data_IF_849175782066
#
_entry.id   IF_849175782066
#
_cell.length_a   1.000
_cell.length_b   1.000
_cell.length_c   1.000
_cell.angle_alpha   90.00
_cell.angle_beta   90.00
_cell.angle_gamma   90.00
#
_symmetry.space_group_name_H-M   'P 1'
#
loop_
_entity.id
_entity.type
_entity.pdbx_description
1 polymer ?
#
# COMPACT_ATOMS: atom_id res chain seq x y z
N UNK A 1 -4.06 -39.16 42.28
CA UNK A 1 -3.81 -38.49 41.58
C UNK A 1 -3.58 -36.98 42.01
N UNK A 2 -2.80 -36.46 41.66
CA UNK A 2 -1.84 -35.14 42.56
C UNK A 2 -2.77 -33.89 41.96
N UNK A 3 -2.83 -32.85 42.91
CA UNK A 3 -3.31 -31.85 42.41
C UNK A 3 -2.95 -30.75 41.21
N UNK A 4 -3.64 -29.95 41.67
CA UNK A 4 -3.55 -28.88 40.41
C UNK A 4 -2.62 -27.55 40.22
N UNK A 5 -2.37 -27.19 39.47
CA UNK A 5 -1.23 -25.85 39.23
C UNK A 5 -1.88 -24.85 38.28
N UNK A 6 -2.17 -24.06 38.99
CA UNK A 6 -2.36 -22.79 37.82
C UNK A 6 -1.19 -21.65 37.86
N UNK A 7 -0.25 -21.95 37.26
CA UNK A 7 0.79 -20.29 37.11
C UNK A 7 1.26 -19.54 36.30
N UNK A 8 0.64 -18.37 36.33
CA UNK A 8 0.76 -17.18 35.52
C UNK A 8 2.42 -17.06 35.72
N UNK A 9 3.18 -16.62 34.37
CA UNK A 9 4.48 -16.42 34.50
C UNK A 9 4.38 -14.99 33.24
N UNK A 10 4.55 -13.57 34.29
CA UNK A 10 4.34 -12.46 33.87
C UNK A 10 5.89 -12.83 33.59
N UNK A 11 5.92 -12.17 32.65
CA UNK A 11 7.79 -11.68 31.82
C UNK A 11 8.01 -10.00 32.21
N UNK A 12 8.89 -10.07 33.30
CA UNK A 12 9.16 -8.54 33.28
C UNK A 12 10.71 -8.97 33.36
N UNK A 13 11.45 -7.90 32.10
CA UNK A 13 12.73 -7.97 32.57
C UNK A 13 12.85 -6.78 31.15
N UNK A 14 13.62 -5.87 31.67
CA UNK A 14 14.08 -4.48 30.76
C UNK A 14 15.51 -5.01 30.89
N UNK A 15 16.11 -4.56 29.50
CA UNK A 15 17.18 -3.55 29.69
C UNK A 15 18.63 -4.59 29.82
N UNK A 16 19.25 -4.51 28.59
CA UNK A 16 20.56 -3.51 28.30
C UNK A 16 21.59 -4.70 28.77
N UNK A 17 22.95 -4.91 27.83
CA UNK A 17 24.01 -3.98 27.43
C UNK A 17 24.85 -4.83 25.96
N UNK A 18 24.63 -4.08 24.90
CA UNK A 18 26.49 -3.92 23.89
C UNK A 18 27.22 -5.03 24.47
N UNK A 19 27.68 -5.74 23.43
CA UNK A 19 29.03 -6.32 22.87
C UNK A 19 29.06 -6.21 21.45
N UNK A 20 29.26 -5.07 20.96
CA UNK A 20 29.89 -5.10 19.29
C UNK A 20 30.54 -6.40 18.88
N UNK A 21 30.38 -6.29 17.47
CA UNK A 21 31.26 -6.92 16.72
C UNK A 21 31.24 -5.54 15.28
N UNK A 22 32.81 -4.90 15.73
CA UNK A 22 32.93 -4.33 14.05
C UNK A 22 33.73 -5.26 13.05
N UNK A 23 32.77 -5.50 12.23
CA UNK A 23 33.23 -5.31 10.53
C UNK A 23 33.36 -4.39 10.11
N UNK A 24 34.48 -3.35 9.92
CA UNK A 24 34.06 -2.45 9.01
C UNK A 24 34.61 -3.47 7.50
N UNK A 25 33.53 -2.20 6.67
CA UNK A 25 34.10 -2.49 5.12
C UNK A 25 33.69 -0.58 4.96
N UNK A 26 34.89 -0.14 4.68
CA UNK A 26 34.88 0.96 3.88
C UNK A 26 34.34 1.07 2.26
N UNK A 27 32.98 2.18 2.34
CA UNK A 27 32.85 2.90 1.16
C UNK A 27 32.88 3.88 1.28
N UNK A 28 33.89 4.78 1.35
CA UNK A 28 33.19 6.04 1.42
C UNK A 28 32.53 7.10 0.33
N UNK A 29 32.16 7.48 0.48
CA UNK A 29 31.25 8.46 -0.49
C UNK A 29 30.65 9.82 0.08
N UNK A 30 31.03 11.16 0.10
CA UNK A 30 30.63 11.83 0.90
C UNK A 30 29.32 12.37 1.01
N UNK A 31 28.89 12.95 2.23
CA UNK A 31 27.55 13.97 2.48
C UNK A 31 28.39 15.33 2.80
N UNK A 32 28.37 15.97 1.35
CA UNK A 32 28.61 17.10 1.29
C UNK A 32 27.42 18.22 1.72
N UNK A 33 27.51 18.94 2.95
CA UNK A 33 26.55 19.75 3.12
C UNK A 33 26.84 20.77 2.36
N UNK A 34 26.35 21.20 1.42
CA UNK A 34 26.85 22.41 0.81
C UNK A 34 25.01 23.65 0.42
N UNK A 35 25.21 24.28 1.40
CA UNK A 35 23.21 25.34 1.06
C UNK A 35 23.46 25.52 -0.54
N UNK A 36 22.92 24.47 -1.39
CA UNK A 36 22.06 25.13 -2.61
C UNK A 36 21.12 24.66 -2.68
N UNK A 37 19.84 25.55 -3.21
CA UNK A 37 18.60 24.95 -3.78
C UNK A 37 18.49 23.75 -4.63
N UNK A 38 17.92 23.00 -3.10
CA UNK A 38 17.76 21.72 -3.90
C UNK A 38 16.31 21.56 -4.49
N UNK A 39 16.56 21.91 -6.32
CA UNK A 39 15.84 21.27 -7.18
C UNK A 39 15.11 20.29 -6.55
N UNK A 40 14.00 19.99 -6.22
CA UNK A 40 13.12 18.85 -6.18
C UNK A 40 13.37 17.49 -7.18
N UNK A 41 14.25 17.30 -7.01
CA UNK A 41 14.52 15.90 -8.16
C UNK A 41 12.77 15.20 -8.34
N UNK A 42 12.41 15.12 -9.67
CA UNK A 42 11.52 14.93 -10.50
C UNK A 42 11.54 13.40 -10.25
N UNK A 43 11.94 12.48 -9.61
CA UNK A 43 12.08 11.09 -9.47
C UNK A 43 10.93 9.93 -9.34
N UNK A 44 10.93 9.41 -10.35
CA UNK A 44 10.15 8.42 -10.45
C UNK A 44 10.31 7.25 -9.29
N UNK A 45 8.97 6.72 -9.22
CA UNK A 45 9.03 6.19 -7.37
C UNK A 45 9.35 4.63 -8.88
N UNK A 46 10.26 3.65 -7.57
CA UNK A 46 9.57 2.09 -7.98
C UNK A 46 8.18 1.72 -7.97
N UNK A 47 8.32 0.77 -8.35
CA UNK A 47 7.31 0.28 -8.08
C UNK A 47 7.45 -0.41 -6.86
N UNK A 48 8.35 -1.11 -5.87
CA UNK A 48 8.52 -1.13 -4.80
C UNK A 48 8.29 0.08 -3.56
N UNK A 49 8.61 1.14 -4.22
CA UNK A 49 8.19 2.74 -3.64
C UNK A 49 6.20 3.11 -3.79
N UNK A 50 6.10 2.48 -5.07
CA UNK A 50 4.32 2.93 -5.00
C UNK A 50 3.85 1.84 -4.20
N UNK A 51 4.52 0.45 -3.99
CA UNK A 51 3.43 -0.35 -3.08
C UNK A 51 3.59 0.15 -1.63
N UNK A 52 4.49 0.68 -1.32
CA UNK A 52 5.02 1.21 -0.05
C UNK A 52 3.73 2.47 0.35
N UNK A 53 4.30 3.00 -0.53
CA UNK A 53 3.09 4.19 -0.61
C UNK A 53 1.33 3.57 -0.34
N UNK A 54 1.24 3.00 -1.54
CA UNK A 54 -0.30 2.37 -1.13
C UNK A 54 -0.58 1.93 0.08
N UNK A 55 0.19 0.89 0.76
CA UNK A 55 0.37 0.66 2.13
C UNK A 55 0.32 1.71 3.33
N UNK A 56 0.68 2.48 2.96
CA UNK A 56 0.89 3.68 3.95
C UNK A 56 -0.21 4.76 4.08
N UNK A 57 -0.47 4.54 2.64
CA UNK A 57 -2.09 5.35 2.63
C UNK A 57 -3.53 4.27 2.53
N UNK A 58 -3.29 3.33 2.57
CA UNK A 58 -4.37 2.11 2.82
C UNK A 58 -5.70 2.51 3.47
N UNK A 59 -5.99 3.60 4.29
CA UNK A 59 -7.26 4.10 4.78
C UNK A 59 -7.62 4.90 4.07
N UNK A 60 -6.79 5.29 3.33
CA UNK A 60 -7.36 6.44 2.51
C UNK A 60 -8.77 5.71 1.46
N UNK A 61 -7.76 4.62 0.78
CA UNK A 61 -8.42 3.66 -0.18
C UNK A 61 -9.50 3.58 0.63
N UNK A 62 -9.69 2.34 1.73
CA UNK A 62 -10.70 2.09 2.01
C UNK A 62 -11.88 3.16 2.37
N UNK A 63 -11.34 3.77 2.61
CA UNK A 63 -12.57 4.94 3.02
C UNK A 63 -13.44 5.45 1.67
N UNK A 64 -12.72 5.57 0.40
CA UNK A 64 -13.17 5.78 -0.31
C UNK A 64 -13.86 4.77 -1.68
N UNK A 65 -13.49 3.53 -0.74
CA UNK A 65 -14.28 2.30 -1.27
C UNK A 65 -15.64 2.35 -0.40
N UNK A 66 -15.63 2.47 0.88
CA UNK A 66 -16.79 2.46 2.00
C UNK A 66 -17.79 3.84 0.99
N UNK A 67 -17.19 5.08 0.82
CA UNK A 67 -17.88 6.09 0.44
C UNK A 67 -18.97 5.93 -0.67
N UNK A 68 -18.19 4.86 -1.84
CA UNK A 68 -19.04 4.36 -2.77
C UNK A 68 -20.31 3.82 -2.53
N UNK A 69 -20.78 3.28 -1.44
CA UNK A 69 -22.18 2.62 -0.90
C UNK A 69 -22.14 2.38 0.48
N UNK A 70 -23.42 3.02 1.24
CA UNK A 70 -23.45 3.40 2.62
C UNK A 70 -23.65 2.24 3.48
N UNK A 71 -23.78 0.77 2.49
CA UNK A 71 -23.73 -0.57 2.85
C UNK A 71 -22.86 -1.12 2.65
N UNK A 72 -21.59 -0.29 3.14
CA UNK A 72 -20.41 -0.81 3.06
C UNK A 72 -19.54 -0.85 4.13
N UNK A 73 -19.60 -2.09 5.12
CA UNK A 73 -18.94 -2.22 6.26
C UNK A 73 -17.97 -1.97 6.74
N UNK A 74 -17.12 -3.26 5.60
CA UNK A 74 -15.42 -3.27 5.46
C UNK A 74 -15.06 -3.39 4.56
N UNK A 75 -13.70 -3.25 4.21
CA UNK A 75 -13.15 -3.13 2.78
C UNK A 75 -12.22 -3.73 3.42
N UNK A 76 -11.49 -5.02 1.97
CA UNK A 76 -10.34 -5.85 2.27
C UNK A 76 -9.80 -5.71 1.07
N UNK A 77 -8.37 -5.27 0.95
CA UNK A 77 -7.48 -4.45 -0.19
C UNK A 77 -7.05 -6.04 -0.33
N UNK A 78 -6.84 -6.38 -1.53
CA UNK A 78 -5.98 -7.52 -1.97
C UNK A 78 -4.98 -6.90 -2.04
N UNK A 79 -3.67 -7.19 -1.27
CA UNK A 79 -2.29 -6.92 -1.84
C UNK A 79 -1.64 -7.57 -2.48
N UNK A 80 -2.10 -9.05 -3.20
CA UNK A 80 -1.73 -10.05 -3.62
C UNK A 80 -2.03 -10.08 -4.97
N UNK A 81 -2.86 -9.41 -4.92
CA UNK A 81 -3.16 -8.98 -6.90
C UNK A 81 -3.61 -7.31 -6.85
N UNK A 82 -1.98 -7.11 -7.12
CA UNK A 82 -1.99 -5.85 -7.76
C UNK A 82 -1.26 -5.49 -8.91
N UNK A 83 -1.93 -4.39 -9.94
CA UNK A 83 -1.91 -4.67 -11.21
C UNK A 83 -1.14 -3.09 -11.90
N UNK A 84 0.43 -3.04 -12.78
CA UNK A 84 0.75 -1.83 -12.82
C UNK A 84 0.44 -1.90 -14.10
N UNK A 85 -0.91 -0.74 -14.85
CA UNK A 85 -1.34 -0.81 -16.20
C UNK A 85 -0.43 0.31 -16.57
N UNK A 86 -0.08 0.49 -18.19
CA UNK A 86 0.04 1.35 -19.15
C UNK A 86 -0.82 1.45 -20.08
N UNK A 87 -1.03 2.19 -19.75
CA UNK A 87 -2.17 2.77 -20.44
C UNK A 87 -2.02 2.64 -22.22
N UNK A 88 -2.95 1.75 -23.01
CA UNK A 88 -2.84 1.81 -24.60
C UNK A 88 -4.03 2.66 -24.78
N UNK A 89 -3.58 3.75 -25.56
CA UNK A 89 -4.85 4.88 -26.00
C UNK A 89 -4.82 4.98 -27.81
N UNK A 90 -4.25 4.06 -28.11
CA UNK A 90 -3.88 3.76 -29.82
C UNK A 90 -2.89 4.76 -30.48
N UNK A 91 -2.67 5.96 -29.50
CA UNK A 91 -2.04 7.09 -30.05
C UNK A 91 0.19 6.80 -29.78
N UNK A 92 0.65 7.69 -30.22
CA UNK A 92 2.25 7.59 -29.66
C UNK A 92 2.59 8.09 -28.29
N UNK A 93 1.68 8.53 -27.94
CA UNK A 93 1.78 9.62 -26.79
C UNK A 93 1.58 8.03 -25.32
N UNK A 94 0.90 7.31 -25.97
CA UNK A 94 0.81 6.37 -24.87
C UNK A 94 -0.72 6.29 -24.12
N UNK A 95 -1.47 5.86 -23.43
CA UNK A 95 -2.33 5.76 -22.57
C UNK A 95 -1.35 6.04 -20.74
N UNK A 96 -2.21 6.72 -20.34
CA UNK A 96 -1.54 7.34 -18.92
C UNK A 96 -0.72 6.00 -18.02
N UNK A 97 -0.30 5.77 -17.25
CA UNK A 97 0.10 4.79 -16.10
C UNK A 97 -0.28 4.74 -14.91
N UNK A 98 -0.68 3.60 -14.69
CA UNK A 98 -1.25 3.85 -13.48
C UNK A 98 -1.62 2.70 -12.59
N UNK A 99 -2.01 2.03 -12.11
CA UNK A 99 -2.15 1.06 -10.97
C UNK A 99 -3.69 0.50 -10.49
N UNK A 100 -4.08 -0.71 -10.55
CA UNK A 100 -5.56 -1.12 -10.46
C UNK A 100 -5.12 -1.92 -9.06
N UNK A 101 -6.07 -2.22 -8.32
CA UNK A 101 -5.96 -2.36 -6.84
C UNK A 101 -7.84 -3.02 -6.56
N UNK A 102 -7.46 -3.96 -6.13
CA UNK A 102 -8.44 -4.80 -5.93
C UNK A 102 -9.20 -5.49 -4.87
N UNK A 103 -10.09 -5.91 -3.75
CA UNK A 103 -10.24 -6.62 -3.41
C UNK A 103 -11.72 -6.71 -3.02
N UNK A 104 -11.75 -6.87 -1.40
CA UNK A 104 -13.52 -7.17 -1.28
C UNK A 104 -13.85 -6.52 0.14
N UNK A 105 -15.27 -6.71 -0.11
CA UNK A 105 -15.93 -5.97 0.90
C UNK A 105 -16.99 -6.69 2.09
N UNK A 106 -17.42 -6.26 2.90
CA UNK A 106 -17.78 -6.89 3.88
C UNK A 106 -17.62 -8.20 4.40
N UNK A 107 -16.45 -8.95 4.29
CA UNK A 107 -15.62 -10.27 4.14
C UNK A 107 -16.71 -11.13 3.29
N UNK A 108 -16.98 -10.93 1.99
CA UNK A 108 -17.53 -11.93 1.42
C UNK A 108 -16.38 -12.38 0.23
N UNK A 109 -16.51 -13.12 -0.13
CA UNK A 109 -15.70 -13.85 -1.01
C UNK A 109 -15.96 -13.61 -2.64
N UNK A 110 -17.32 -13.69 -2.57
CA UNK A 110 -17.71 -13.59 -3.77
C UNK A 110 -18.29 -11.94 -4.18
N UNK A 111 -17.30 -10.84 -2.94
CA UNK A 111 -17.52 -9.48 -3.42
C UNK A 111 -16.30 -9.33 -4.29
N UNK A 112 -16.47 -8.38 -5.71
CA UNK A 112 -15.00 -7.74 -6.01
C UNK A 112 -15.45 -6.29 -6.27
N UNK A 113 -14.31 -5.57 -6.09
CA UNK A 113 -14.56 -4.13 -6.31
C UNK A 113 -12.88 -3.43 -7.38
N UNK A 114 -13.09 -2.79 -7.91
CA UNK A 114 -11.51 -2.29 -8.13
C UNK A 114 -11.47 -0.76 -8.06
N UNK A 115 -10.01 0.12 -8.20
CA UNK A 115 -10.09 1.20 -7.99
C UNK A 115 -8.63 1.39 -8.80
N UNK A 116 -8.76 2.03 -9.68
CA UNK A 116 -7.96 2.49 -10.66
C UNK A 116 -7.06 3.88 -9.95
N UNK A 117 -6.19 4.03 -9.85
CA UNK A 117 -5.32 4.74 -8.99
C UNK A 117 -3.90 5.61 -10.64
N UNK A 118 -4.02 6.44 -11.31
CA UNK A 118 -3.29 6.96 -12.19
C UNK A 118 -2.07 7.80 -11.57
N UNK A 119 -1.18 7.39 -12.60
CA UNK A 119 0.46 7.57 -12.28
C UNK A 119 0.70 8.72 -13.44
N UNK A 120 1.43 9.90 -12.57
CA UNK A 120 2.03 11.42 -13.37
C UNK A 120 3.33 11.03 -13.19
N UNK A 121 3.96 10.86 -14.05
CA UNK A 121 5.63 10.38 -13.95
C UNK A 121 6.17 9.45 -12.88
N UNK A 122 5.45 8.36 -12.29
CA UNK A 122 5.79 7.51 -11.78
C UNK A 122 5.39 7.84 -10.09
N UNK A 123 4.44 9.06 -10.16
CA UNK A 123 3.86 9.28 -8.91
C UNK A 123 2.30 9.01 -9.11
N UNK A 124 2.11 8.21 -7.75
CA UNK A 124 0.48 8.20 -7.63
C UNK A 124 -0.26 9.12 -6.90
N UNK A 125 -1.71 9.40 -7.90
CA UNK A 125 -2.73 10.60 -7.27
C UNK A 125 -3.37 10.10 -6.98
N UNK A 126 -3.98 10.12 -5.70
CA UNK A 126 -4.61 9.37 -4.17
C UNK A 126 -6.05 10.10 -4.97
N UNK A 127 -5.39 11.60 -5.08
CA UNK A 127 -7.01 11.96 -5.16
C UNK A 127 -7.82 12.21 -6.04
N UNK A 128 -7.04 11.65 -7.34
CA UNK A 128 -8.54 11.47 -8.26
C UNK A 128 -8.84 10.18 -8.52
N UNK A 129 -8.24 9.51 -7.70
CA UNK A 129 -8.63 7.90 -7.77
C UNK A 129 -10.41 7.51 -7.80
N UNK A 130 -10.34 6.44 -9.23
CA UNK A 130 -11.67 6.70 -9.05
C UNK A 130 -12.28 4.63 -9.74
N UNK A 131 -13.39 4.14 -9.43
CA UNK A 131 -13.75 3.01 -9.73
C UNK A 131 -13.83 2.89 -10.96
N UNK A 132 -12.88 1.69 -10.98
CA UNK A 132 -12.26 1.13 -12.43
C UNK A 132 -13.67 -0.02 -13.19
N UNK A 133 -14.55 -0.55 -11.99
CA UNK A 133 -15.67 -1.15 -12.39
C UNK A 133 -16.69 -1.19 -11.60
N UNK A 134 -17.60 -1.57 -11.43
CA UNK A 134 -18.45 -1.49 -10.29
C UNK A 134 -18.91 -2.38 -9.19
N UNK A 135 -18.90 -2.11 -7.89
CA UNK A 135 -19.02 -3.15 -6.68
C UNK A 135 -19.67 -4.01 -6.95
N UNK A 136 -19.02 -5.71 -6.78
CA UNK A 136 -20.19 -6.71 -7.05
C UNK A 136 -20.06 -7.44 -6.02
N UNK A 137 -21.40 -8.33 -5.55
CA UNK A 137 -21.40 -9.59 -5.23
C UNK A 137 -21.98 -10.56 -6.31
N UNK A 138 -21.29 -11.57 -5.60
CA UNK A 138 -22.11 -12.94 -6.79
C UNK A 138 -22.03 -12.72 -8.27
N UNK A 139 -21.11 -11.74 -8.70
CA UNK A 139 -21.31 -11.29 -10.09
C UNK A 139 -22.75 -10.08 -10.71
N UNK A 140 -23.60 -9.96 -9.61
CA UNK A 140 -24.49 -8.98 -9.53
C UNK A 140 -24.08 -7.54 -8.90
N UNK A 141 -24.26 -6.53 -9.43
CA UNK A 141 -23.96 -4.85 -9.01
C UNK A 141 -24.21 -4.79 -7.39
N UNK A 142 -23.57 -4.46 -6.83
CA UNK A 142 -24.09 -3.86 -5.55
C UNK A 142 -24.95 -3.00 -5.26
N UNK A 143 -25.62 -2.95 -4.62
CA UNK A 143 -26.99 -1.76 -4.75
C UNK A 143 -26.75 -1.11 -2.85
#
# INVERSE_FOLDING_TARGET
>A
MYKRLKCVLAIVSLGIILVGCQMNNEEKSPKNETKTSKHVSHQKMTKKQQLAYLKEHEQEIIDYVKSQNNKIESVQIDWSDIRWSKGGNGTPQGGGEGILLFGEINNNSESSWRVDIDSEKGRLDLKNMYLGQPIRIGGKIFE
#
